data_IF_652393646908
#
_entry.id   IF_652393646908
#
_cell.length_a   1.000
_cell.length_b   1.000
_cell.length_c   1.000
_cell.angle_alpha   90.00
_cell.angle_beta   90.00
_cell.angle_gamma   90.00
#
_symmetry.space_group_name_H-M   'P 1'
#
loop_
_entity.id
_entity.type
_entity.pdbx_description
1 polymer ?
#
# COMPACT_ATOMS: atom_id res chain seq x y z
N UNK A 1 -65.78 -0.07 13.15
CA UNK A 1 -65.22 -0.41 12.79
C UNK A 1 -64.95 -1.93 13.13
N UNK A 2 -64.82 -2.61 11.50
CA UNK A 2 -64.70 -3.61 11.07
C UNK A 2 -63.49 -4.36 11.22
N UNK A 3 -62.71 -5.34 12.06
CA UNK A 3 -61.51 -6.12 12.01
C UNK A 3 -60.84 -6.07 10.67
N UNK A 4 -61.66 -6.34 9.62
CA UNK A 4 -61.24 -6.47 8.08
C UNK A 4 -61.08 -4.98 7.68
N UNK A 5 -60.92 -3.49 8.40
CA UNK A 5 -60.32 -2.50 8.18
C UNK A 5 -59.31 -2.21 8.06
N UNK A 6 -58.76 -3.35 9.30
CA UNK A 6 -57.50 -2.95 9.88
C UNK A 6 -56.53 -3.68 8.88
N UNK A 7 -55.71 -3.25 8.10
CA UNK A 7 -55.28 -4.20 6.77
C UNK A 7 -53.54 -4.01 7.90
N UNK A 8 -53.04 -3.72 8.98
CA UNK A 8 -51.90 -3.59 9.36
C UNK A 8 -52.25 -4.68 10.88
N UNK A 9 -51.31 -5.37 11.20
CA UNK A 9 -50.75 -5.72 12.17
C UNK A 9 -49.90 -5.17 13.10
N UNK A 10 -50.01 -4.84 14.25
CA UNK A 10 -49.13 -4.08 15.45
C UNK A 10 -49.34 -4.85 16.74
N UNK A 11 -48.15 -4.65 17.46
CA UNK A 11 -48.65 -4.93 18.87
C UNK A 11 -49.91 -4.41 19.56
N UNK A 12 -50.10 -2.58 19.31
CA UNK A 12 -51.49 -2.27 19.72
C UNK A 12 -52.74 -2.88 18.98
N UNK A 13 -52.62 -3.36 17.92
CA UNK A 13 -53.57 -4.15 16.98
C UNK A 13 -54.09 -5.14 17.76
N UNK A 14 -52.87 -6.14 17.76
CA UNK A 14 -53.23 -7.82 18.87
C UNK A 14 -53.36 -6.91 20.08
N UNK A 15 -53.33 -6.18 20.92
CA UNK A 15 -53.69 -5.95 21.96
C UNK A 15 -54.90 -5.21 21.88
N UNK A 16 -55.03 -4.29 21.10
CA UNK A 16 -57.00 -3.75 20.52
C UNK A 16 -57.47 -5.36 20.16
N UNK A 17 -57.26 -6.20 18.81
CA UNK A 17 -58.18 -7.72 19.02
C UNK A 17 -57.78 -8.17 20.01
N UNK A 18 -57.37 -8.31 20.96
CA UNK A 18 -57.32 -9.03 22.07
C UNK A 18 -58.31 -8.48 23.29
N UNK A 19 -58.43 -7.08 23.70
CA UNK A 19 -59.55 -6.86 24.10
C UNK A 19 -61.00 -6.48 23.29
N UNK A 20 -60.66 -7.04 22.03
CA UNK A 20 -61.67 -7.44 21.02
C UNK A 20 -63.00 -8.39 21.47
N UNK A 21 -62.44 -9.37 22.19
CA UNK A 21 -63.67 -10.43 22.52
C UNK A 21 -64.39 -10.27 23.48
N UNK A 22 -63.74 -9.03 24.83
CA UNK A 22 -64.28 -8.93 25.47
C UNK A 22 -65.20 -7.71 25.52
N UNK A 23 -64.72 -6.70 24.42
CA UNK A 23 -65.77 -5.51 23.93
C UNK A 23 -66.59 -6.00 23.16
N UNK A 24 -66.74 -7.20 22.52
CA UNK A 24 -67.55 -7.78 21.63
C UNK A 24 -68.72 -8.27 22.19
N UNK A 25 -68.56 -9.76 23.77
CA UNK A 25 -69.66 -9.52 24.59
C UNK A 25 -70.56 -8.40 24.97
N UNK A 26 -70.18 -7.52 24.88
CA UNK A 26 -71.13 -6.03 24.88
C UNK A 26 -71.75 -5.26 23.21
N UNK A 27 -71.38 -6.70 22.25
CA UNK A 27 -72.30 -6.46 21.04
C UNK A 27 -73.97 -6.69 21.03
N UNK A 28 -75.02 -6.24 20.68
CA UNK A 28 -76.02 -6.38 20.59
C UNK A 28 -76.56 -7.73 19.86
N UNK A 29 -76.04 -8.36 18.98
CA UNK A 29 -76.35 -9.59 18.75
C UNK A 29 -75.42 -10.99 18.88
N UNK A 30 -75.27 -11.90 19.59
CA UNK A 30 -74.22 -12.91 19.24
C UNK A 30 -73.76 -13.19 18.05
N UNK A 31 -74.68 -13.47 16.78
CA UNK A 31 -73.97 -13.72 15.79
C UNK A 31 -72.79 -12.95 14.72
N UNK A 32 -73.10 -12.01 15.24
CA UNK A 32 -72.12 -10.50 14.90
C UNK A 32 -70.85 -10.33 15.61
N UNK A 33 -70.93 -10.49 16.69
CA UNK A 33 -69.71 -11.22 17.76
C UNK A 33 -68.75 -12.86 17.05
N UNK A 34 -69.93 -13.25 16.85
CA UNK A 34 -69.45 -14.77 16.09
C UNK A 34 -68.46 -14.70 14.83
N UNK A 35 -69.16 -13.79 13.97
CA UNK A 35 -68.60 -13.65 12.37
C UNK A 35 -67.18 -13.00 13.11
N UNK A 36 -67.04 -11.92 14.06
CA UNK A 36 -65.53 -11.39 14.05
C UNK A 36 -64.64 -12.04 14.88
N UNK A 37 -65.43 -12.76 15.47
CA UNK A 37 -64.15 -14.35 16.16
C UNK A 37 -63.42 -15.11 15.00
N UNK A 38 -64.53 -15.13 13.89
CA UNK A 38 -63.96 -16.36 12.98
C UNK A 38 -63.23 -15.73 12.00
N UNK A 39 -63.06 -14.43 11.57
CA UNK A 39 -62.11 -13.56 10.98
C UNK A 39 -61.26 -13.51 11.79
N UNK A 40 -60.68 -13.23 13.29
CA UNK A 40 -60.05 -13.03 13.83
C UNK A 40 -59.25 -14.07 14.28
N UNK A 41 -59.52 -15.25 14.20
CA UNK A 41 -59.52 -16.60 14.15
C UNK A 41 -58.34 -16.61 12.64
N UNK A 42 -58.65 -16.47 11.70
CA UNK A 42 -58.14 -16.95 10.68
C UNK A 42 -56.86 -16.01 10.34
N UNK A 43 -57.26 -14.41 10.59
CA UNK A 43 -56.04 -14.03 10.89
C UNK A 43 -54.86 -14.06 11.63
N UNK A 44 -55.27 -14.73 12.54
CA UNK A 44 -54.25 -15.30 13.52
C UNK A 44 -53.99 -16.80 12.96
N UNK A 45 -54.16 -17.32 12.11
CA UNK A 45 -53.76 -18.77 11.76
C UNK A 45 -52.90 -18.26 10.05
N UNK A 46 -53.67 -17.73 9.16
CA UNK A 46 -52.65 -17.12 8.57
C UNK A 46 -51.33 -16.44 8.49
N UNK A 47 -51.49 -15.35 9.69
CA UNK A 47 -50.18 -14.66 10.45
C UNK A 47 -48.95 -15.75 10.86
N UNK A 48 -49.81 -17.27 11.37
CA UNK A 48 -48.83 -18.26 12.13
C UNK A 48 -48.04 -19.13 10.74
N UNK A 49 -48.84 -19.03 9.88
CA UNK A 49 -48.05 -19.76 8.70
C UNK A 49 -47.26 -18.78 8.14
N UNK A 50 -47.02 -17.22 7.79
CA UNK A 50 -46.49 -16.32 7.65
C UNK A 50 -44.79 -15.94 8.32
N UNK A 51 -45.01 -16.29 9.63
CA UNK A 51 -44.13 -16.24 10.85
C UNK A 51 -43.44 -17.82 10.49
N UNK A 52 -44.06 -18.35 10.10
CA UNK A 52 -43.23 -19.72 10.12
C UNK A 52 -42.27 -19.60 9.18
N UNK A 53 -43.26 -19.43 7.45
CA UNK A 53 -42.34 -19.23 6.31
C UNK A 53 -41.33 -18.25 6.39
N UNK A 54 -41.02 -17.01 7.34
CA UNK A 54 -40.23 -16.05 7.47
C UNK A 54 -39.36 -16.81 8.34
N UNK A 55 -39.34 -17.27 9.62
CA UNK A 55 -38.53 -18.33 10.26
C UNK A 55 -37.94 -19.22 9.43
N UNK A 56 -37.95 -19.26 8.51
CA UNK A 56 -37.40 -20.65 7.58
C UNK A 56 -36.25 -19.58 6.67
N UNK A 57 -37.00 -18.24 6.38
CA UNK A 57 -35.96 -17.64 5.45
C UNK A 57 -34.97 -16.51 5.79
N UNK A 58 -34.62 -17.00 7.64
CA UNK A 58 -33.83 -16.42 8.59
C UNK A 58 -32.32 -17.14 8.51
N UNK A 59 -32.65 -18.29 8.03
CA UNK A 59 -31.42 -19.13 8.17
C UNK A 59 -30.63 -18.82 6.73
N UNK A 60 -31.17 -18.00 5.40
CA UNK A 60 -30.65 -17.81 4.15
C UNK A 60 -29.61 -16.01 4.46
N UNK A 61 -28.31 -16.33 5.01
CA UNK A 61 -27.26 -15.29 4.73
C UNK A 61 -27.60 -13.64 3.71
N UNK A 62 -28.19 -14.59 2.67
CA UNK A 62 -28.15 -13.99 1.58
C UNK A 62 -29.78 -12.52 2.01
N UNK A 63 -30.52 -13.29 2.66
CA UNK A 63 -31.69 -12.86 2.92
C UNK A 63 -31.49 -11.67 3.91
N UNK A 64 -30.74 -12.27 5.05
CA UNK A 64 -30.27 -11.54 5.97
C UNK A 64 -29.26 -9.97 6.06
N UNK A 65 -28.36 -10.06 5.05
CA UNK A 65 -27.69 -9.46 4.26
C UNK A 65 -28.45 -8.47 3.53
N UNK A 66 -29.76 -8.96 2.69
CA UNK A 66 -30.71 -7.63 2.28
C UNK A 66 -31.53 -7.15 3.47
N UNK A 67 -31.38 -7.42 4.54
CA UNK A 67 -32.19 -6.98 5.44
C UNK A 67 -31.38 -5.72 6.09
N UNK A 68 -29.89 -6.34 6.59
CA UNK A 68 -28.66 -5.33 7.03
C UNK A 68 -28.64 -4.02 6.33
N UNK A 69 -28.43 -4.30 5.12
CA UNK A 69 -28.90 -3.36 4.06
C UNK A 69 -29.50 -2.01 4.06
N UNK A 70 -31.38 -2.65 4.67
CA UNK A 70 -31.68 -1.01 4.81
C UNK A 70 -31.38 -0.49 6.06
N UNK A 71 -30.25 -0.87 7.16
CA UNK A 71 -29.59 -0.06 8.19
C UNK A 71 -28.32 0.18 8.29
N UNK A 72 -27.80 -0.62 6.91
CA UNK A 72 -26.33 0.31 6.88
C UNK A 72 -26.23 1.82 5.85
N UNK A 73 -27.05 2.36 5.04
CA UNK A 73 -26.54 3.12 4.42
C UNK A 73 -27.64 4.83 4.34
N UNK A 74 -27.56 5.16 5.48
CA UNK A 74 -27.69 6.67 5.31
C UNK A 74 -27.73 7.84 4.12
N UNK A 75 -26.67 7.51 2.79
CA UNK A 75 -26.35 7.96 1.96
C UNK A 75 -27.34 7.64 0.90
N UNK A 76 -27.90 6.74 0.42
CA UNK A 76 -28.96 6.75 -0.54
C UNK A 76 -29.87 7.42 -1.06
N UNK A 77 -30.26 8.20 -1.85
CA UNK A 77 -31.67 9.04 -2.60
C UNK A 77 -32.64 8.42 -1.09
N UNK A 78 -33.67 9.36 -0.39
CA UNK A 78 -34.84 9.10 0.25
C UNK A 78 -35.35 7.85 -0.51
N UNK A 79 -35.92 8.13 -1.65
CA UNK A 79 -36.61 7.32 -2.40
C UNK A 79 -36.16 5.63 -2.44
N UNK A 80 -34.95 5.70 -2.82
CA UNK A 80 -33.93 4.21 -2.96
C UNK A 80 -34.56 3.34 -1.31
N UNK A 81 -34.23 4.11 -0.21
CA UNK A 81 -34.28 3.32 0.57
C UNK A 81 -35.74 3.50 1.32
N UNK A 82 -36.92 3.91 1.33
CA UNK A 82 -37.82 4.07 0.89
C UNK A 82 -38.53 2.94 0.38
N UNK A 83 -38.20 2.54 -0.71
CA UNK A 83 -38.30 1.17 -1.82
C UNK A 83 -37.70 -0.15 -1.16
N UNK A 84 -36.73 0.25 -0.13
CA UNK A 84 -36.15 -0.96 0.44
C UNK A 84 -36.97 -1.60 1.49
N UNK A 85 -37.46 -0.35 2.15
CA UNK A 85 -37.96 -0.60 3.28
C UNK A 85 -39.46 -0.99 3.17
N UNK A 86 -40.33 -0.43 1.83
CA UNK A 86 -41.13 -0.55 1.70
C UNK A 86 -40.88 -2.01 0.59
N UNK A 87 -40.21 -2.87 0.08
CA UNK A 87 -40.01 -4.27 0.21
C UNK A 87 -39.89 -5.19 1.29
N UNK A 88 -39.19 -5.01 2.47
CA UNK A 88 -38.82 -5.61 3.38
C UNK A 88 -39.95 -5.33 4.18
N UNK A 89 -41.09 -3.89 4.83
CA UNK A 89 -42.57 -4.01 4.97
C UNK A 89 -43.45 -5.09 4.10
N UNK A 90 -43.36 -5.37 2.83
CA UNK A 90 -43.95 -6.19 2.35
C UNK A 90 -44.02 -7.42 2.81
N UNK A 91 -42.74 -7.95 2.94
CA UNK A 91 -42.45 -9.12 2.96
C UNK A 91 -42.50 -9.38 3.90
N UNK A 92 -42.25 -8.98 5.09
CA UNK A 92 -42.19 -9.02 6.66
C UNK A 92 -43.63 -8.94 7.08
N UNK A 93 -44.70 -8.51 6.48
CA UNK A 93 -46.09 -8.12 6.79
C UNK A 93 -45.94 -6.83 7.92
N UNK A 94 -45.42 -6.30 8.81
CA UNK A 94 -45.55 -5.57 9.52
C UNK A 94 -44.53 -4.35 9.73
N UNK A 95 -44.63 -3.43 11.05
CA UNK A 95 -43.01 -2.64 11.28
C UNK A 95 -42.93 -3.11 12.68
N UNK A 96 -43.40 -4.58 12.88
CA UNK A 96 -43.23 -5.06 14.56
C UNK A 96 -41.27 -5.63 14.41
N UNK A 97 -41.04 -6.12 13.16
CA UNK A 97 -39.65 -6.51 12.61
C UNK A 97 -38.79 -5.40 13.49
N UNK A 98 -39.07 -3.91 13.17
CA UNK A 98 -38.19 -3.12 14.17
C UNK A 98 -38.29 -3.46 15.57
N UNK A 99 -39.33 -3.67 16.28
CA UNK A 99 -39.14 -3.94 17.97
C UNK A 99 -38.51 -4.78 17.93
N UNK A 100 -38.60 -5.92 16.55
CA UNK A 100 -37.62 -7.25 17.11
C UNK A 100 -36.33 -6.55 17.15
N UNK A 101 -35.82 -5.37 16.39
CA UNK A 101 -34.55 -5.01 15.99
C UNK A 101 -33.91 -4.39 16.82
N UNK A 102 -35.17 -3.49 17.64
CA UNK A 102 -34.86 -2.11 17.99
C UNK A 102 -34.03 -2.77 19.87
N UNK A 103 -33.24 -3.44 20.07
CA UNK A 103 -32.94 -4.32 20.97
C UNK A 103 -31.18 -3.66 20.79
N UNK A 104 -31.16 -3.27 22.26
CA UNK A 104 -29.66 -2.57 22.26
C UNK A 104 -28.50 -3.69 21.58
N UNK A 105 -28.54 -4.67 21.87
CA UNK A 105 -27.61 -5.84 21.27
C UNK A 105 -27.72 -6.00 19.75
N UNK A 106 -28.82 -5.96 19.33
CA UNK A 106 -28.63 -5.64 17.73
C UNK A 106 -28.31 -4.54 17.21
N UNK A 107 -29.00 -3.34 18.26
CA UNK A 107 -28.43 -2.13 17.50
C UNK A 107 -26.41 -2.29 17.77
N UNK A 108 -25.67 -2.63 18.29
CA UNK A 108 -24.71 -2.97 18.81
C UNK A 108 -24.26 -3.82 17.32
N UNK A 109 -25.10 -4.89 17.23
CA UNK A 109 -24.26 -5.25 16.14
C UNK A 109 -24.60 -5.22 14.33
N UNK A 110 -25.51 -4.03 14.67
CA UNK A 110 -25.87 -3.27 13.06
C UNK A 110 -24.63 -2.22 13.26
N UNK A 111 -23.92 -1.51 14.50
CA UNK A 111 -22.78 -0.64 13.97
C UNK A 111 -21.76 -1.38 13.78
N UNK A 112 -21.45 -2.79 14.69
CA UNK A 112 -20.31 -3.14 14.22
C UNK A 112 -20.27 -4.04 12.87
N UNK A 113 -21.48 -4.27 12.44
CA UNK A 113 -21.54 -4.50 10.70
C UNK A 113 -21.52 -3.77 9.76
N UNK A 114 -21.69 -2.43 9.97
CA UNK A 114 -21.55 -1.24 9.22
C UNK A 114 -20.30 -0.73 9.44
N UNK A 115 -19.52 -0.84 10.33
CA UNK A 115 -17.94 -0.70 10.38
C UNK A 115 -17.26 -1.63 9.68
N UNK A 116 -17.44 -2.62 9.66
CA UNK A 116 -17.22 -4.13 8.90
C UNK A 116 -16.65 -3.65 7.52
N UNK A 117 -18.46 -3.20 7.09
CA UNK A 117 -18.73 -3.19 5.48
C UNK A 117 -17.92 -2.29 5.56
N UNK A 118 -18.03 -0.78 5.60
CA UNK A 118 -16.89 0.39 5.41
C UNK A 118 -15.52 -0.16 5.28
N UNK A 119 -14.64 -0.85 5.78
CA UNK A 119 -13.71 -1.43 6.31
C UNK A 119 -13.49 -2.41 5.29
N UNK A 120 -14.61 -3.48 4.85
CA UNK A 120 -14.80 -4.24 3.59
C UNK A 120 -14.00 -3.96 2.21
N UNK A 121 -15.21 -2.59 1.96
CA UNK A 121 -15.34 -1.49 0.60
C UNK A 121 -13.92 -1.14 0.63
N UNK A 122 -13.74 -0.11 1.53
CA UNK A 122 -12.31 0.55 1.28
C UNK A 122 -11.34 -1.40 1.57
N UNK A 123 -11.32 -2.12 1.89
CA UNK A 123 -10.30 -3.09 1.19
C UNK A 123 -10.45 -3.52 -0.34
N UNK A 124 -11.79 -3.80 -0.90
CA UNK A 124 -12.03 -4.04 -2.19
C UNK A 124 -11.37 -2.71 -3.13
N UNK A 125 -11.07 -1.28 -2.52
CA UNK A 125 -10.67 -0.30 -3.20
C UNK A 125 -9.15 -0.51 -3.07
N UNK A 126 -8.77 -1.31 -2.17
CA UNK A 126 -7.35 -1.04 -2.40
C UNK A 126 -6.40 -1.84 -3.48
N UNK A 127 -7.09 -2.74 -3.71
CA UNK A 127 -6.34 -3.28 -5.15
C UNK A 127 -5.79 -1.89 -5.86
N UNK A 128 -6.81 -0.95 -6.47
CA UNK A 128 -6.51 -0.45 -7.19
C UNK A 128 -5.59 0.80 -7.08
N UNK A 129 -5.34 0.99 -5.35
CA UNK A 129 -4.45 1.84 -4.84
C UNK A 129 -3.39 1.07 -4.56
N UNK A 130 -2.99 -0.27 -4.99
CA UNK A 130 -1.86 -0.96 -4.72
C UNK A 130 -1.65 -1.14 -6.60
N UNK A 131 -2.33 -0.97 -7.28
CA UNK A 131 -1.78 -0.95 -8.51
C UNK A 131 -0.76 0.59 -9.03
N UNK A 132 -1.39 1.58 -8.36
CA UNK A 132 -0.46 2.75 -8.70
C UNK A 132 0.52 2.40 -7.69
N UNK A 133 1.10 2.02 -6.68
CA UNK A 133 1.99 1.19 -5.82
C UNK A 133 3.07 0.52 -6.67
N UNK A 134 2.35 -0.56 -7.62
CA UNK A 134 2.96 -1.71 -8.25
C UNK A 134 3.85 -0.22 -9.56
N UNK A 135 3.04 0.08 -10.19
CA UNK A 135 3.70 1.18 -11.33
C UNK A 135 4.74 1.88 -11.06
N UNK A 136 4.31 2.74 -9.24
CA UNK A 136 5.36 3.53 -8.81
C UNK A 136 6.86 2.37 -8.70
N UNK A 137 6.63 1.53 -7.46
CA UNK A 137 7.87 0.37 -7.73
C UNK A 137 8.74 -0.31 -9.15
N UNK A 138 7.60 -0.27 -10.36
CA UNK A 138 8.12 -0.75 -11.42
C UNK A 138 8.89 1.02 -12.13
N UNK A 139 8.76 1.99 -12.18
CA UNK A 139 9.00 3.14 -12.21
C UNK A 139 10.21 3.44 -11.67
N UNK A 140 10.69 2.86 -10.68
CA UNK A 140 11.78 3.19 -9.37
C UNK A 140 12.51 2.16 -9.98
N UNK A 141 12.05 0.59 -10.39
CA UNK A 141 13.43 -0.12 -10.85
C UNK A 141 13.70 0.25 -12.06
N UNK A 142 12.96 0.57 -12.83
CA UNK A 142 13.28 1.01 -14.16
C UNK A 142 14.38 2.05 -14.21
N UNK A 143 14.01 3.19 -13.37
CA UNK A 143 14.92 4.50 -12.81
C UNK A 143 16.45 3.86 -12.44
N UNK A 144 16.19 2.88 -11.68
CA UNK A 144 17.38 2.04 -11.07
C UNK A 144 18.14 1.49 -12.21
N UNK A 145 17.51 0.72 -13.10
CA UNK A 145 18.37 -0.25 -13.98
C UNK A 145 18.93 0.89 -15.05
N UNK A 146 17.91 2.43 -15.24
CA UNK A 146 18.62 3.31 -16.23
C UNK A 146 20.00 3.89 -15.47
N UNK A 147 19.87 4.00 -13.62
CA UNK A 147 20.80 4.68 -13.16
C UNK A 147 22.49 3.58 -13.59
N UNK A 148 22.18 2.05 -13.43
CA UNK A 148 23.10 1.17 -13.15
C UNK A 148 23.42 1.17 -14.82
N UNK A 149 22.58 0.87 -16.06
CA UNK A 149 23.24 0.89 -17.49
C UNK A 149 23.95 2.19 -17.54
N UNK A 150 23.61 3.53 -16.90
CA UNK A 150 24.28 4.42 -17.07
C UNK A 150 25.87 5.05 -16.49
N UNK A 151 25.78 3.50 -15.40
CA UNK A 151 27.62 3.22 -15.36
C UNK A 151 28.04 2.37 -16.22
N UNK A 152 27.81 1.36 -16.78
CA UNK A 152 28.02 0.64 -17.47
C UNK A 152 28.13 1.84 -18.60
N UNK A 153 27.04 1.94 -20.00
CA UNK A 153 27.45 3.18 -21.28
C UNK A 153 27.82 3.96 -20.95
N UNK A 154 27.64 5.09 -19.97
CA UNK A 154 28.31 5.98 -20.13
C UNK A 154 29.53 6.36 -19.55
N UNK A 155 30.39 5.03 -20.07
CA UNK A 155 31.58 4.53 -20.08
C UNK A 155 32.79 5.24 -18.82
N UNK A 156 31.71 4.99 -17.56
CA UNK A 156 31.91 5.56 -15.98
C UNK A 156 33.47 4.34 -15.56
N UNK A 157 32.93 2.79 -15.99
CA UNK A 157 34.00 1.99 -15.94
C UNK A 157 35.07 2.45 -16.81
N UNK A 158 34.98 2.58 -17.54
CA UNK A 158 35.91 2.82 -19.17
C UNK A 158 36.80 3.83 -18.34
N UNK A 159 36.33 5.16 -18.25
CA UNK A 159 36.70 6.13 -17.76
C UNK A 159 37.51 6.05 -16.26
N UNK A 160 37.20 5.43 -15.76
CA UNK A 160 37.61 5.27 -14.10
C UNK A 160 38.91 3.91 -14.29
N UNK A 161 38.75 2.93 -15.78
CA UNK A 161 39.72 2.40 -15.84
C UNK A 161 40.99 3.10 -16.45
N UNK A 162 40.54 4.14 -17.30
CA UNK A 162 41.47 4.77 -18.10
C UNK A 162 42.25 5.87 -17.26
N UNK A 163 41.30 6.35 -16.11
CA UNK A 163 42.24 7.50 -14.96
C UNK A 163 43.36 6.95 -14.55
N UNK A 164 42.96 5.64 -14.35
CA UNK A 164 43.73 4.36 -13.32
C UNK A 164 45.25 3.89 -13.78
N UNK A 165 44.86 3.79 -15.38
CA UNK A 165 45.88 3.89 -16.24
C UNK A 165 46.97 5.16 -16.54
N UNK A 166 46.19 6.47 -16.65
CA UNK A 166 46.91 7.23 -16.78
C UNK A 166 47.54 7.58 -15.34
N UNK A 167 47.27 7.43 -14.09
CA UNK A 167 47.73 7.80 -13.24
C UNK A 167 48.62 6.81 -12.60
N UNK A 168 48.85 5.39 -13.10
CA UNK A 168 49.81 4.43 -12.48
C UNK A 168 50.94 4.92 -13.64
N UNK A 169 50.92 5.30 -15.14
CA UNK A 169 51.81 5.71 -16.17
C UNK A 169 52.64 7.06 -15.81
N UNK A 170 51.88 8.06 -14.94
CA UNK A 170 52.52 9.33 -14.63
C UNK A 170 53.42 9.13 -13.36
N UNK A 171 52.94 8.67 -12.57
CA UNK A 171 53.42 8.14 -11.06
C UNK A 171 54.80 7.55 -11.50
N UNK A 172 54.29 6.58 -12.75
CA UNK A 172 56.29 5.72 -12.88
C UNK A 172 57.12 6.84 -13.45
N UNK A 173 56.65 7.55 -14.18
CA UNK A 173 57.54 8.48 -14.70
C UNK A 173 57.89 9.71 -13.56
N UNK A 174 57.20 10.39 -12.48
CA UNK A 174 57.60 10.61 -11.73
C UNK A 174 58.67 9.79 -10.97
N UNK A 175 58.34 8.93 -10.56
CA UNK A 175 59.61 7.97 -9.88
C UNK A 175 60.65 7.93 -10.32
N UNK A 176 60.60 7.63 -11.58
CA UNK A 176 62.25 7.82 -12.78
C UNK A 176 62.94 8.79 -12.80
N UNK A 177 61.61 10.30 -12.58
CA UNK A 177 62.71 11.27 -13.01
C UNK A 177 62.98 11.36 -11.18
N UNK A 178 62.41 11.06 -10.10
CA UNK A 178 63.35 11.13 -8.88
C UNK A 178 64.07 10.42 -8.11
N UNK A 179 63.91 9.16 -8.90
CA UNK A 179 65.13 8.02 -8.62
C UNK A 179 66.35 8.41 -9.15
N UNK A 180 66.98 9.31 -10.11
CA UNK A 180 68.07 9.98 -10.70
C UNK A 180 68.37 11.55 -9.88
N UNK A 181 69.58 11.48 -8.97
CA UNK A 181 70.50 12.92 -8.16
C UNK A 181 70.63 12.94 -9.20
N UNK A 182 70.71 14.74 -9.06
CA UNK A 182 71.32 15.64 -9.88
C UNK A 182 73.09 15.51 -9.95
N UNK A 183 73.42 14.82 -10.89
CA UNK A 183 75.00 14.83 -11.35
C UNK A 183 75.30 15.59 -12.43
N UNK A 184 76.40 16.32 -12.17
CA UNK A 184 77.14 16.78 -13.71
C UNK A 184 77.82 15.95 -13.88
N UNK A 185 77.37 14.29 -14.03
CA UNK A 185 77.80 13.90 -15.29
C UNK A 185 77.06 13.86 -16.71
N UNK A 186 78.09 13.33 -18.02
CA UNK A 186 77.54 13.78 -18.97
C UNK A 186 76.39 12.39 -19.02
N UNK A 187 76.40 11.21 -18.77
CA UNK A 187 75.47 10.47 -18.94
C UNK A 187 73.64 11.03 -18.31
N UNK A 188 73.81 11.65 -16.61
CA UNK A 188 72.89 12.19 -15.90
C UNK A 188 72.18 13.26 -16.97
N UNK A 189 73.45 14.26 -17.81
CA UNK A 189 72.54 15.22 -18.06
C UNK A 189 72.30 15.00 -19.54
N UNK A 190 72.55 14.04 -20.51
CA UNK A 190 71.91 13.24 -21.41
C UNK A 190 70.79 13.14 -21.69
N UNK A 191 70.59 12.08 -20.28
CA UNK A 191 69.44 11.40 -20.02
C UNK A 191 68.06 11.97 -19.87
N UNK A 192 68.06 13.69 -19.16
CA UNK A 192 67.01 14.32 -18.96
C UNK A 192 67.06 15.21 -20.32
N UNK A 193 67.89 15.65 -20.89
CA UNK A 193 67.89 16.69 -21.78
C UNK A 193 67.35 16.14 -23.02
N UNK A 194 66.91 17.31 -23.52
CA UNK A 194 65.91 17.34 -24.52
C UNK A 194 66.64 17.53 -26.03
N UNK A 195 66.01 17.03 -27.47
CA UNK A 195 67.07 16.54 -28.34
C UNK A 195 68.09 17.98 -28.66
N UNK A 196 67.43 19.21 -28.41
CA UNK A 196 68.07 20.44 -28.27
C UNK A 196 69.29 20.92 -27.88
N UNK A 197 69.35 20.12 -26.18
CA UNK A 197 70.13 20.23 -25.21
C UNK A 197 71.57 18.74 -25.55
N UNK A 198 70.40 18.09 -25.99
CA UNK A 198 71.58 16.83 -25.79
C UNK A 198 72.68 17.18 -27.58
N UNK A 199 72.18 18.14 -28.37
CA UNK A 199 72.84 18.37 -29.64
C UNK A 199 73.93 19.19 -28.72
N UNK A 200 73.40 20.39 -28.00
CA UNK A 200 74.32 20.87 -27.65
C UNK A 200 75.39 20.43 -26.61
N UNK A 201 75.06 19.63 -25.81
CA UNK A 201 76.08 18.44 -24.91
C UNK A 201 77.28 17.73 -25.64
N UNK A 202 76.34 17.16 -26.93
CA UNK A 202 77.32 16.62 -27.79
C UNK A 202 78.79 17.29 -28.58
N UNK A 203 78.18 18.92 -28.67
CA UNK A 203 79.01 19.72 -29.27
C UNK A 203 79.89 20.05 -27.94
N UNK A 204 79.55 20.07 -27.21
CA UNK A 204 80.50 20.78 -25.70
C UNK A 204 81.59 19.39 -25.75
N UNK A 205 81.41 17.86 -25.63
CA UNK A 205 81.99 16.97 -25.51
C UNK A 205 82.83 16.76 -26.81
N UNK A 206 82.46 17.02 -28.11
CA UNK A 206 83.34 17.22 -28.73
C UNK A 206 84.53 18.35 -29.15
N UNK A 207 84.07 19.40 -28.80
CA UNK A 207 84.81 20.53 -28.32
C UNK A 207 85.62 20.05 -27.51
N UNK A 208 85.20 19.60 -26.06
CA UNK A 208 86.38 19.36 -24.97
C UNK A 208 87.59 18.27 -25.87
N UNK A 209 87.11 17.50 -26.01
CA UNK A 209 88.00 16.16 -27.49
C UNK A 209 88.99 17.25 -28.02
N UNK A 210 88.67 18.08 -28.82
CA UNK A 210 89.64 18.77 -29.84
C UNK A 210 90.42 19.54 -28.73
N UNK A 211 90.50 20.55 -27.19
CA UNK A 211 90.89 21.22 -26.59
C UNK A 211 91.97 20.31 -25.75
N UNK A 212 91.78 19.05 -25.77
CA UNK A 212 92.91 18.13 -25.30
C UNK A 212 93.62 18.20 -26.00
N UNK A 213 94.11 18.26 -27.51
CA UNK A 213 95.17 18.28 -28.46
C UNK A 213 95.79 19.57 -28.94
N UNK A 214 95.35 20.71 -27.76
CA UNK A 214 95.62 22.09 -27.69
C UNK A 214 97.57 21.69 -27.14
N UNK A 215 98.20 22.64 -27.22
CA UNK A 215 99.55 22.73 -26.43
C UNK A 215 98.71 23.10 -24.70
N UNK A 216 99.52 22.51 -23.66
CA UNK A 216 99.90 22.80 -22.20
C UNK A 216 98.98 24.16 -21.67
N UNK A 217 100.20 25.08 -22.03
CA UNK A 217 99.77 26.66 -22.21
C UNK A 217 98.41 27.44 -22.83
N UNK A 218 97.52 26.54 -23.26
CA UNK A 218 96.47 27.26 -24.25
C UNK A 218 95.31 26.33 -24.02
N UNK A 219 95.36 25.72 -22.97
CA UNK A 219 94.13 23.74 -22.65
C UNK A 219 93.66 25.08 -21.72
N UNK A 220 93.70 25.24 -20.16
CA UNK A 220 92.77 25.97 -19.47
C UNK A 220 92.18 26.68 -19.88
N UNK A 221 91.83 27.61 -20.32
CA UNK A 221 90.93 28.64 -20.34
C UNK A 221 90.21 28.14 -21.02
N UNK A 222 90.36 27.13 -22.23
CA UNK A 222 89.34 26.46 -22.74
C UNK A 222 88.43 25.36 -22.44
N UNK A 223 89.27 24.54 -21.31
CA UNK A 223 88.53 23.90 -20.33
C UNK A 223 87.60 24.57 -19.39
N UNK A 224 88.29 25.59 -18.96
CA UNK A 224 87.50 26.91 -17.97
C UNK A 224 85.70 27.06 -18.57
N UNK A 225 86.02 27.40 -20.10
CA UNK A 225 84.90 27.93 -21.02
C UNK A 225 84.31 26.75 -20.81
N UNK A 226 84.58 25.50 -21.50
CA UNK A 226 83.49 24.50 -21.69
C UNK A 226 82.87 23.88 -20.04
N UNK A 227 83.52 24.13 -19.33
CA UNK A 227 82.90 23.54 -17.85
C UNK A 227 82.02 24.20 -17.71
N UNK A 228 81.95 26.02 -17.69
CA UNK A 228 80.94 26.80 -17.03
C UNK A 228 79.46 26.47 -18.34
N UNK A 229 80.22 26.25 -20.03
CA UNK A 229 78.67 25.88 -20.70
C UNK A 229 78.24 24.54 -19.70
N UNK A 230 79.10 23.59 -19.40
CA UNK A 230 78.26 22.77 -19.09
C UNK A 230 77.57 23.00 -17.78
N UNK A 231 77.79 23.75 -17.24
CA UNK A 231 77.68 24.03 -15.74
C UNK A 231 75.77 25.20 -15.94
N UNK A 232 75.84 25.56 -16.77
CA UNK A 232 75.08 26.44 -17.52
C UNK A 232 73.71 25.12 -17.96
N UNK A 233 74.08 24.61 -18.86
CA UNK A 233 73.22 23.19 -19.43
C UNK A 233 72.94 22.25 -18.37
N UNK A 234 73.41 21.89 -17.47
CA UNK A 234 73.80 21.65 -15.89
C UNK A 234 72.04 22.06 -15.46
N UNK A 235 72.30 23.49 -14.63
CA UNK A 235 71.36 24.46 -14.28
C UNK A 235 69.74 24.60 -14.54
N UNK A 236 70.06 24.77 -15.95
CA UNK A 236 68.76 24.62 -16.95
C UNK A 236 68.30 23.22 -16.81
N UNK A 237 68.68 22.40 -17.15
CA UNK A 237 68.31 20.76 -16.82
C UNK A 237 67.71 20.52 -15.20
N UNK A 238 68.14 20.82 -14.34
CA UNK A 238 67.74 21.06 -12.27
C UNK A 238 66.83 21.18 -12.94
N UNK A 239 66.08 22.91 -13.46
CA UNK A 239 65.24 23.76 -13.35
C UNK A 239 63.87 23.22 -13.93
N UNK A 240 64.38 22.85 -15.13
CA UNK A 240 63.43 21.79 -16.07
C UNK A 240 62.69 21.19 -15.38
N UNK A 241 64.04 19.74 -14.98
CA UNK A 241 63.55 18.60 -13.96
C UNK A 241 62.62 19.15 -12.91
N UNK A 242 62.99 20.22 -12.14
CA UNK A 242 62.18 20.60 -11.26
C UNK A 242 60.53 21.17 -11.69
N UNK A 243 60.47 21.83 -12.76
CA UNK A 243 59.50 22.18 -13.31
C UNK A 243 58.64 20.85 -14.09
N UNK A 244 59.31 19.50 -14.49
CA UNK A 244 58.29 19.07 -14.50
C UNK A 244 58.12 17.62 -13.77
N UNK A 245 58.63 17.63 -12.82
CA UNK A 245 58.06 17.22 -11.50
C UNK A 245 57.10 17.52 -10.84
N UNK A 246 56.76 19.13 -10.69
CA UNK A 246 55.91 19.75 -10.28
C UNK A 246 54.61 19.66 -11.02
N UNK A 247 55.25 19.79 -12.28
CA UNK A 247 53.57 19.71 -13.68
C UNK A 247 53.15 18.41 -13.37
N UNK A 248 54.07 17.06 -13.47
CA UNK A 248 53.29 15.89 -13.16
C UNK A 248 52.99 15.56 -11.68
N UNK A 249 53.43 16.02 -10.71
CA UNK A 249 52.84 15.96 -9.41
C UNK A 249 51.34 16.96 -9.27
N UNK A 250 51.25 17.67 -10.10
CA UNK A 250 49.82 18.50 -10.31
C UNK A 250 48.95 17.56 -11.21
N UNK A 251 49.36 16.73 -12.27
CA UNK A 251 48.42 16.03 -13.18
C UNK A 251 47.96 14.91 -12.44
N UNK A 252 48.94 14.13 -11.64
CA UNK A 252 48.77 12.89 -10.63
C UNK A 252 47.55 13.44 -9.32
N UNK A 253 47.34 14.34 -8.51
CA UNK A 253 46.63 15.33 -8.14
C UNK A 253 45.66 15.73 -8.74
N UNK A 254 44.92 16.16 -9.82
CA UNK A 254 44.02 15.90 -10.35
C UNK A 254 43.31 15.10 -10.86
N UNK A 255 44.01 13.82 -11.53
CA UNK A 255 43.58 12.93 -11.93
C UNK A 255 43.15 11.84 -10.91
N UNK A 256 43.86 12.24 -10.02
CA UNK A 256 43.54 11.31 -8.61
C UNK A 256 42.13 11.60 -7.88
N UNK A 257 41.94 12.86 -8.05
CA UNK A 257 40.77 13.93 -7.35
C UNK A 257 39.51 13.03 -8.16
N UNK A 258 39.59 13.44 -9.73
CA UNK A 258 38.87 13.10 -10.87
C UNK A 258 38.46 11.46 -10.99
N UNK A 259 39.55 10.70 -10.57
CA UNK A 259 39.11 8.98 -10.52
C UNK A 259 37.85 8.99 -8.28
N UNK A 260 38.91 10.05 -7.91
CA UNK A 260 37.69 9.67 -6.92
C UNK A 260 36.14 10.13 -6.62
N UNK A 261 36.18 10.93 -7.53
CA UNK A 261 34.67 11.49 -7.80
C UNK A 261 34.01 10.40 -8.55
N UNK A 262 35.09 9.84 -9.34
CA UNK A 262 33.67 8.79 -10.22
C UNK A 262 33.57 7.69 -9.48
N UNK A 263 34.73 7.31 -8.67
CA UNK A 263 34.24 6.40 -7.47
C UNK A 263 33.01 6.56 -6.20
N UNK A 264 32.78 8.00 -6.22
CA UNK A 264 32.28 7.92 -5.34
C UNK A 264 30.53 8.32 -5.51
N UNK A 265 30.47 8.75 -7.13
CA UNK A 265 29.52 8.57 -8.27
C UNK A 265 28.92 6.79 -8.21
N UNK A 266 30.06 6.03 -8.50
CA UNK A 266 29.96 4.65 -8.67
C UNK A 266 28.76 3.77 -7.29
N UNK A 267 29.55 4.47 -6.36
CA UNK A 267 28.94 3.67 -4.69
C UNK A 267 27.71 4.57 -5.03
N UNK A 268 27.75 5.57 -4.43
CA UNK A 268 25.85 6.33 -4.59
C UNK A 268 25.41 5.67 -5.13
N UNK A 269 25.32 5.32 -6.95
CA UNK A 269 24.22 4.69 -7.44
C UNK A 269 24.10 3.15 -6.61
N UNK A 270 25.29 2.64 -6.63
CA UNK A 270 24.94 0.75 -5.92
C UNK A 270 24.14 1.33 -4.94
N UNK A 271 24.50 2.07 -3.94
CA UNK A 271 23.52 1.80 -2.80
C UNK A 271 22.44 2.51 -3.04
N UNK A 272 22.18 3.56 -3.57
CA UNK A 272 20.51 3.59 -3.88
C UNK A 272 19.93 2.72 -4.92
N UNK A 273 20.63 1.46 -5.37
CA UNK A 273 19.56 0.55 -6.48
C UNK A 273 19.87 -0.50 -5.44
N UNK A 274 20.72 -0.75 -3.76
CA UNK A 274 20.10 -1.63 -2.98
C UNK A 274 19.37 -1.41 -1.61
N UNK A 275 19.35 -0.13 -1.66
CA UNK A 275 18.31 0.29 -0.51
C UNK A 275 16.83 0.17 -1.38
N UNK A 276 16.58 0.63 -2.52
CA UNK A 276 15.08 0.56 -3.24
C UNK A 276 14.90 -0.92 -3.32
N UNK A 277 15.85 -1.66 -4.17
CA UNK A 277 15.33 -3.49 -4.16
C UNK A 277 14.65 -3.92 -2.42
N UNK A 278 15.80 -3.14 -1.38
CA UNK A 278 15.61 -3.92 -0.21
C UNK A 278 14.17 -3.23 0.95
N UNK A 279 13.99 -2.04 0.38
CA UNK A 279 12.83 -1.19 1.07
C UNK A 279 12.02 -1.51 0.47
N UNK A 280 11.86 -0.85 -0.78
CA UNK A 280 10.20 -1.06 -1.47
C UNK A 280 9.52 -2.14 -1.53
N UNK A 281 10.44 -3.17 -1.92
CA UNK A 281 9.67 -5.21 -2.35
C UNK A 281 8.94 -5.54 -1.13
N UNK A 282 10.33 -5.72 -0.06
CA UNK A 282 10.11 -6.24 1.13
C UNK A 282 9.04 -5.91 1.90
N UNK A 283 8.67 -4.00 1.70
CA UNK A 283 7.58 -3.66 2.59
C UNK A 283 6.45 -3.46 1.78
N UNK A 284 6.33 -3.67 0.69
CA UNK A 284 5.01 -4.03 -0.09
C UNK A 284 4.59 -5.16 0.18
N UNK A 285 5.43 -6.23 0.15
CA UNK A 285 5.22 -7.81 -0.09
C UNK A 285 4.27 -8.04 1.59
N UNK A 286 5.34 -7.61 2.39
CA UNK A 286 4.64 -7.36 3.81
C UNK A 286 3.16 -6.89 4.14
N UNK A 287 2.88 -5.69 3.07
CA UNK A 287 2.01 -4.81 3.22
C UNK A 287 0.64 -5.87 2.53
N UNK A 288 0.81 -6.44 1.27
CA UNK A 288 -0.05 -7.05 0.98
C UNK A 288 -0.32 -8.36 1.60
N UNK A 289 0.20 -9.09 1.98
CA UNK A 289 0.45 -10.19 2.98
C UNK A 289 -1.11 -9.49 4.19
N UNK A 290 -0.63 -8.26 4.39
CA UNK A 290 -1.51 -7.67 5.84
C UNK A 290 -2.42 -7.48 5.64
N UNK A 291 -2.54 -7.06 4.35
CA UNK A 291 -3.84 -6.55 3.61
C UNK A 291 -4.69 -7.64 3.96
N UNK A 292 -4.23 -8.60 3.02
CA UNK A 292 -5.38 -10.35 2.95
C UNK A 292 -5.48 -10.94 3.91
N UNK A 293 -4.12 -10.94 5.48
CA UNK A 293 -5.10 -11.11 6.59
C UNK A 293 -6.32 -10.54 6.70
N UNK A 294 -6.13 -9.10 6.96
CA UNK A 294 -7.14 -8.57 7.43
C UNK A 294 -8.91 -8.73 6.55
N UNK A 295 -8.32 -8.78 5.11
CA UNK A 295 -9.71 -8.88 4.36
C UNK A 295 -10.58 -10.26 5.15
N UNK A 296 -9.33 -11.65 4.78
CA UNK A 296 -9.85 -11.94 5.56
C UNK A 296 -10.79 -12.47 7.11
N UNK A 297 -10.15 -11.82 7.88
CA UNK A 297 -10.71 -11.44 9.27
C UNK A 297 -11.61 -10.79 9.32
N UNK A 298 -11.59 -9.75 8.53
CA UNK A 298 -13.07 -8.90 8.14
C UNK A 298 -14.27 -9.44 7.39
N UNK A 299 -13.86 -10.57 6.71
CA UNK A 299 -15.32 -11.58 5.71
C UNK A 299 -15.29 -12.23 6.85
N UNK A 300 -14.60 -12.51 7.55
CA UNK A 300 -15.18 -14.13 8.96
C UNK A 300 -16.32 -13.14 10.19
N UNK A 301 -15.33 -11.80 10.27
CA UNK A 301 -16.41 -11.27 11.34
C UNK A 301 -18.06 -10.59 10.57
N UNK A 302 -18.11 -10.06 9.44
CA UNK A 302 -19.29 -9.87 8.93
C UNK A 302 -20.10 -11.11 8.67
N UNK A 303 -19.90 -12.30 8.61
CA UNK A 303 -20.47 -13.40 8.39
C UNK A 303 -20.75 -13.79 9.54
N UNK A 304 -20.00 -13.78 10.99
CA UNK A 304 -20.51 -14.29 12.18
C UNK A 304 -21.36 -13.04 12.46
N UNK A 305 -21.57 -12.12 12.27
CA UNK A 305 -22.45 -10.49 12.46
C UNK A 305 -23.75 -10.93 12.00
N UNK A 306 -23.70 -11.14 10.79
CA UNK A 306 -25.03 -11.81 9.65
C UNK A 306 -26.12 -13.10 10.45
N UNK A 307 -24.75 -13.92 11.01
CA UNK A 307 -25.64 -15.18 11.42
C UNK A 307 -25.85 -14.94 13.21
N UNK A 308 -25.22 -14.21 13.69
CA UNK A 308 -26.15 -13.28 15.22
C UNK A 308 -27.34 -12.75 14.80
N UNK A 309 -27.34 -11.80 13.73
CA UNK A 309 -28.15 -11.29 13.41
C UNK A 309 -29.75 -12.48 12.76
N UNK A 310 -29.25 -13.27 12.51
CA UNK A 310 -30.69 -14.46 12.02
C UNK A 310 -30.43 -14.85 13.12
N UNK A 311 -29.89 -15.24 14.11
CA UNK A 311 -30.67 -15.66 15.47
C UNK A 311 -31.21 -14.72 16.51
N UNK A 312 -31.14 -14.07 15.95
CA UNK A 312 -32.09 -12.76 17.37
C UNK A 312 -33.88 -12.49 16.63
N UNK A 313 -33.19 -12.21 14.92
CA UNK A 313 -34.83 -12.91 14.10
C UNK A 313 -35.74 -13.41 14.25
N UNK A 314 -34.79 -14.77 14.43
CA UNK A 314 -35.22 -16.00 15.04
C UNK A 314 -35.82 -15.80 16.44
N UNK A 315 -35.47 -15.56 17.40
CA UNK A 315 -35.99 -15.16 18.62
C UNK A 315 -36.81 -14.55 18.58
N UNK A 316 -36.87 -13.21 17.71
CA UNK A 316 -37.87 -12.38 17.49
C UNK A 316 -39.17 -12.87 17.10
N UNK A 317 -39.00 -13.64 16.03
CA UNK A 317 -40.54 -14.47 15.31
C UNK A 317 -40.42 -15.56 16.33
N UNK A 318 -40.12 -16.16 17.05
CA UNK A 318 -40.64 -17.51 17.83
C UNK A 318 -41.32 -16.46 19.41
N UNK A 319 -40.88 -15.20 19.57
CA UNK A 319 -41.95 -14.26 20.41
C UNK A 319 -42.76 -14.30 19.96
N UNK A 320 -42.93 -13.94 18.65
CA UNK A 320 -44.13 -13.28 18.11
C UNK A 320 -45.09 -14.77 18.08
N UNK A 321 -44.35 -15.77 17.33
CA UNK A 321 -45.29 -17.06 17.40
C UNK A 321 -45.92 -17.46 18.43
N UNK A 322 -45.13 -17.39 19.81
CA UNK A 322 -45.84 -17.96 20.87
C UNK A 322 -47.15 -17.00 21.36
N UNK A 323 -46.69 -15.71 21.33
CA UNK A 323 -47.66 -14.43 20.90
C UNK A 323 -49.27 -15.00 20.35
N UNK A 324 -48.71 -15.04 18.60
CA UNK A 324 -49.86 -15.54 17.87
C UNK A 324 -50.78 -16.60 18.59
N UNK A 325 -50.03 -17.76 18.79
CA UNK A 325 -50.43 -19.05 19.48
C UNK A 325 -51.46 -19.02 20.39
N UNK A 326 -50.83 -17.85 21.78
CA UNK A 326 -51.96 -17.87 22.68
C UNK A 326 -53.16 -17.14 22.42
N UNK A 327 -53.02 -15.75 21.81
CA UNK A 327 -54.16 -15.17 20.46
C UNK A 327 -55.10 -16.34 19.75
N UNK A 328 -54.55 -16.93 19.36
CA UNK A 328 -55.03 -18.01 18.61
C UNK A 328 -56.41 -18.64 19.36
N UNK A 329 -55.56 -18.95 21.39
CA UNK A 329 -56.26 -19.94 21.81
C UNK A 329 -57.53 -19.02 22.60
N UNK A 330 -57.15 -18.05 22.90
CA UNK A 330 -58.18 -16.76 23.39
C UNK A 330 -59.17 -17.06 22.27
N UNK A 331 -59.11 -16.58 21.20
CA UNK A 331 -60.31 -16.20 20.14
C UNK A 331 -61.00 -17.57 20.04
N UNK A 332 -60.43 -18.88 19.61
CA UNK A 332 -60.97 -20.16 19.98
C UNK A 332 -61.87 -19.98 21.27
N UNK A 333 -61.11 -19.78 22.37
CA UNK A 333 -62.34 -19.96 23.54
C UNK A 333 -63.38 -18.87 23.49
N UNK A 334 -63.03 -18.41 22.53
CA UNK A 334 -64.18 -17.28 22.75
C UNK A 334 -65.53 -17.72 21.84
N UNK A 335 -65.13 -18.09 20.63
CA UNK A 335 -65.94 -18.76 19.89
C UNK A 335 -66.68 -19.95 20.10
N UNK A 336 -65.97 -20.53 21.34
CA UNK A 336 -67.32 -21.88 21.90
C UNK A 336 -68.05 -21.27 22.45
N UNK A 337 -67.62 -20.48 23.72
CA UNK A 337 -67.96 -19.92 24.59
C UNK A 337 -69.74 -18.85 24.20
N UNK A 338 -69.18 -18.10 22.94
CA UNK A 338 -70.03 -17.21 22.22
C UNK A 338 -71.18 -18.64 21.45
N UNK A 339 -70.87 -19.22 21.09
CA UNK A 339 -71.56 -19.92 20.27
C UNK A 339 -72.34 -21.09 21.33
N UNK A 340 -71.81 -21.56 22.25
CA UNK A 340 -72.61 -22.13 23.65
C UNK A 340 -73.98 -20.96 23.89
N UNK A 341 -73.66 -19.64 24.08
CA UNK A 341 -74.74 -18.96 24.58
C UNK A 341 -75.79 -18.58 23.07
N UNK A 342 -75.34 -19.07 21.83
CA UNK A 342 -76.45 -18.68 20.92
C UNK A 342 -77.55 -20.01 21.01
N UNK A 343 -76.62 -21.16 21.06
CA UNK A 343 -77.14 -22.64 21.50
C UNK A 343 -78.66 -22.38 22.79
N UNK A 344 -77.82 -21.64 23.46
CA UNK A 344 -79.20 -21.44 24.89
C UNK A 344 -80.29 -20.19 24.59
N UNK A 345 -79.96 -19.35 23.73
CA UNK A 345 -80.75 -18.09 23.55
C UNK A 345 -81.67 -18.68 22.45
N UNK A 346 -81.77 -19.74 21.26
CA UNK A 346 -82.54 -19.91 20.69
C UNK A 346 -83.78 -21.02 21.49
N UNK A 347 -84.75 -20.49 21.19
CA UNK A 347 -86.10 -20.83 22.10
C UNK A 347 -85.95 -22.38 21.15
N UNK A 348 -86.96 -23.97 21.96
CA UNK A 348 -87.40 -24.16 21.44
C UNK A 348 -88.57 -24.56 20.49
#
# INVERSE_FOLDING_TARGET
MSLQQEDYWTESTATARLAFPMSLEQMASGELALIEYRAAERSFEGRLEELTALSMRADDPRWVGGLLKVFATPEHSSAEMNDVVARWRAELGHTDWLQWLSTERVHELLLEWDELNGIADWLEDLPDQLAIFDALANEQQRRARTAGQQIETNGLAENRERLGKTIRAVHSSLVALRAVPPSRTSDWMFRLADPAQRELLMQLQMQRQRVHRLPEGQRDPWIERIDRLEGLVFWDLIDQSSQRTRALEKLVRDDTRALAEVDARIVRVRTAEEALVAGVKMDFLAFQTRADAITRSVGVALAQREAMLGKELKAGMAREIRQVQHHLLVTRIAIARATDRLAMSEPW
#
